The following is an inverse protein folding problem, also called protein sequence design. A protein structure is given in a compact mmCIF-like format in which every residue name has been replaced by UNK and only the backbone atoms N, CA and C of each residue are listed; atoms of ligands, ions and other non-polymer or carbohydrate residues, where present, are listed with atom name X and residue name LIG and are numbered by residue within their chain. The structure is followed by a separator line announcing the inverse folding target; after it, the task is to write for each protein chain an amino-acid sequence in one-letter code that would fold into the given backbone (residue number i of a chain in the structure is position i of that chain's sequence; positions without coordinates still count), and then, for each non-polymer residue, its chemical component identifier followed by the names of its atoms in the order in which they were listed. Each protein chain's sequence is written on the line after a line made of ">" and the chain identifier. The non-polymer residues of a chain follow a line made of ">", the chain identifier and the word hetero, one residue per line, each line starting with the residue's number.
data_IF_282273425852
#
_entry.id   IF_282273425852
#
_cell.length_a   1.000
_cell.length_b   1.000
_cell.length_c   1.000
_cell.angle_alpha   90.00
_cell.angle_beta   90.00
_cell.angle_gamma   90.00
#
_symmetry.space_group_name_H-M   'P 1'
#
loop_
_entity.id
_entity.type
_entity.pdbx_description
1 polymer ?
#
# COMPACT_ATOMS: atom_id res chain seq x y z
N UNK A 1 37.88 7.22 15.13
CA UNK A 1 37.86 7.49 13.20
C UNK A 1 37.14 7.03 12.62
N UNK A 2 35.52 7.92 12.36
CA UNK A 2 34.30 8.06 11.75
C UNK A 2 35.01 7.18 10.64
N UNK A 3 34.17 5.83 10.18
CA UNK A 3 34.63 5.49 8.82
C UNK A 3 33.97 6.42 7.71
N UNK A 4 34.54 7.32 6.70
CA UNK A 4 33.65 7.70 5.84
C UNK A 4 32.94 6.72 4.94
N UNK A 5 31.36 6.86 4.93
CA UNK A 5 30.58 6.45 4.67
C UNK A 5 30.52 6.53 2.89
N UNK A 6 30.49 5.94 1.63
CA UNK A 6 30.79 5.87 0.55
C UNK A 6 28.84 6.19 0.02
N UNK A 7 28.18 7.02 -0.28
CA UNK A 7 27.30 6.92 -0.57
C UNK A 7 27.21 7.23 -2.32
N UNK A 8 26.62 5.95 -2.83
CA UNK A 8 26.43 5.37 -4.65
C UNK A 8 25.82 6.26 -4.91
N UNK A 9 24.09 6.79 -4.17
CA UNK A 9 23.28 7.54 -4.86
C UNK A 9 22.57 7.73 -3.99
N UNK A 10 22.24 9.10 -3.76
CA UNK A 10 21.55 9.88 -2.91
C UNK A 10 20.39 9.89 -3.20
N UNK A 11 19.19 10.05 -2.19
CA UNK A 11 17.69 9.82 -2.28
C UNK A 11 17.57 10.89 -2.89
N UNK A 12 16.47 10.72 -3.68
CA UNK A 12 15.47 11.69 -4.48
C UNK A 12 16.17 11.88 -5.86
N UNK A 13 17.37 11.56 -6.03
CA UNK A 13 18.73 11.23 -7.30
C UNK A 13 17.54 10.46 -8.17
N UNK A 14 17.99 10.58 -9.62
CA UNK A 14 18.08 9.40 -10.96
C UNK A 14 18.82 9.47 -11.60
N UNK A 15 19.30 8.80 -11.75
CA UNK A 15 20.59 7.99 -12.64
C UNK A 15 19.98 7.54 -14.20
N UNK A 16 20.47 7.85 -14.89
CA UNK A 16 20.25 6.76 -16.34
C UNK A 16 19.92 5.70 -16.26
N UNK A 17 19.20 4.97 -16.40
CA UNK A 17 18.31 3.71 -16.84
C UNK A 17 18.32 3.09 -17.82
N UNK A 18 18.52 1.43 -18.14
CA UNK A 18 18.79 0.93 -19.41
C UNK A 18 17.67 0.43 -20.17
N UNK A 19 15.96 0.94 -19.59
CA UNK A 19 15.35 0.99 -20.37
C UNK A 19 14.85 1.78 -21.10
N UNK A 20 15.41 3.13 -20.92
CA UNK A 20 15.64 4.02 -22.06
C UNK A 20 14.49 5.10 -21.93
N UNK A 21 13.79 5.25 -20.63
CA UNK A 21 12.87 6.22 -20.31
C UNK A 21 13.60 7.47 -20.20
N UNK A 22 13.28 8.38 -20.36
CA UNK A 22 13.75 9.74 -20.43
C UNK A 22 13.82 10.33 -19.09
N UNK A 23 14.91 10.90 -18.54
CA UNK A 23 15.29 10.89 -17.50
C UNK A 23 13.94 11.94 -16.61
N UNK A 24 13.54 13.22 -16.81
CA UNK A 24 12.49 13.81 -16.64
C UNK A 24 11.15 13.24 -16.77
N UNK A 25 10.19 11.82 -17.15
CA UNK A 25 9.94 10.88 -17.12
C UNK A 25 10.06 10.03 -16.26
N UNK A 26 11.03 9.34 -16.08
CA UNK A 26 11.48 8.88 -14.66
C UNK A 26 11.25 9.40 -13.24
N UNK A 27 11.69 10.58 -13.41
CA UNK A 27 11.54 11.15 -12.29
C UNK A 27 10.32 11.41 -11.52
N UNK A 28 9.09 11.61 -12.55
CA UNK A 28 7.73 11.92 -12.13
C UNK A 28 7.23 10.65 -11.44
N UNK A 29 7.77 9.19 -12.51
CA UNK A 29 7.07 8.14 -12.33
C UNK A 29 7.50 7.45 -10.86
N UNK A 30 8.75 7.63 -10.34
CA UNK A 30 9.61 7.52 -9.48
C UNK A 30 8.91 8.00 -8.30
N UNK A 31 8.68 9.56 -8.15
CA UNK A 31 7.90 10.01 -7.49
C UNK A 31 6.60 9.02 -7.19
N UNK A 32 5.95 9.12 -8.25
CA UNK A 32 4.63 8.10 -7.71
C UNK A 32 4.64 7.09 -7.47
N UNK A 33 5.34 6.05 -7.66
CA UNK A 33 5.86 4.56 -7.46
C UNK A 33 6.63 4.92 -5.70
N UNK A 34 7.16 5.82 -4.87
CA UNK A 34 7.64 5.95 -4.01
C UNK A 34 6.93 6.23 -3.05
N UNK A 35 5.41 7.23 -3.65
CA UNK A 35 4.29 8.03 -2.86
C UNK A 35 3.54 6.67 -2.59
N UNK A 36 3.18 5.38 -3.30
CA UNK A 36 2.84 4.25 -3.40
C UNK A 36 3.29 3.66 -2.59
N UNK A 37 4.27 3.16 -2.75
CA UNK A 37 5.33 2.55 -1.61
C UNK A 37 5.29 2.88 -0.61
N UNK A 38 5.07 3.96 0.07
CA UNK A 38 5.10 4.66 1.14
C UNK A 38 3.74 4.14 2.08
N UNK A 39 2.93 4.61 1.06
CA UNK A 39 1.11 4.22 1.61
C UNK A 39 1.23 2.89 1.74
N UNK A 40 1.34 1.83 1.02
CA UNK A 40 1.53 0.07 0.99
C UNK A 40 2.24 -0.22 2.58
N UNK A 41 3.61 0.78 2.58
CA UNK A 41 3.99 -0.27 3.99
C UNK A 41 3.28 0.73 5.33
N UNK A 42 2.28 1.51 5.25
CA UNK A 42 1.69 2.30 6.39
C UNK A 42 0.59 1.13 6.08
N UNK A 43 0.07 0.69 5.18
CA UNK A 43 -1.47 0.05 5.31
C UNK A 43 -1.03 -1.50 5.70
N UNK A 44 0.39 -1.91 5.40
CA UNK A 44 1.08 -3.00 5.81
C UNK A 44 0.54 -3.33 7.23
N UNK A 45 1.84 -1.99 7.81
CA UNK A 45 1.05 -2.21 9.08
C UNK A 45 0.32 -2.10 10.04
N UNK A 46 -0.44 -1.51 9.95
CA UNK A 46 -2.18 -1.16 9.94
C UNK A 46 -2.74 -2.85 10.41
N UNK A 47 -2.84 -2.95 8.43
CA UNK A 47 -3.47 -4.57 8.84
C UNK A 47 -2.33 -5.87 9.45
N UNK A 48 -1.45 -5.66 9.69
CA UNK A 48 -0.44 -6.06 10.75
C UNK A 48 -1.20 -5.87 12.06
N UNK A 49 -1.11 -5.09 12.54
CA UNK A 49 -1.79 -4.49 13.64
C UNK A 49 -3.17 -5.14 14.24
N UNK A 50 -3.73 -4.95 13.24
CA UNK A 50 -5.44 -5.42 12.85
C UNK A 50 -5.84 -7.17 13.33
N UNK A 51 -4.59 -7.84 12.59
CA UNK A 51 -4.15 -8.95 12.47
C UNK A 51 -4.02 -9.58 13.86
N UNK A 52 -3.22 -9.31 14.48
CA UNK A 52 -2.43 -9.04 15.82
C UNK A 52 -3.76 -9.16 16.98
N UNK A 53 -4.93 -8.58 16.27
CA UNK A 53 -5.49 -7.64 17.70
C UNK A 53 -6.77 -8.31 17.59
N UNK A 54 -6.95 -8.70 16.10
CA UNK A 54 -8.90 -9.06 16.34
C UNK A 54 -9.24 -10.17 17.25
N UNK A 55 -9.90 -9.81 17.34
CA UNK A 55 -11.26 -11.40 18.56
C UNK A 55 -12.57 -11.01 18.13
N UNK A 56 -13.14 -11.76 19.00
CA UNK A 56 -14.80 -12.35 18.81
C UNK A 56 -15.29 -13.16 18.02
N UNK A 57 -16.47 -13.38 17.41
CA UNK A 57 -17.06 -14.24 16.96
C UNK A 57 -16.26 -14.10 15.46
N UNK A 58 -15.75 -13.61 14.74
CA UNK A 58 -15.34 -13.68 13.43
C UNK A 58 -13.55 -13.56 13.78
N UNK A 59 -13.49 -14.03 14.13
CA UNK A 59 -11.83 -13.70 14.95
C UNK A 59 -11.24 -15.08 13.81
N UNK A 60 -11.23 -15.84 13.30
CA UNK A 60 -10.39 -16.81 12.78
C UNK A 60 -10.92 -16.62 11.62
N UNK A 61 -11.71 -16.44 11.01
CA UNK A 61 -11.70 -15.31 9.45
C UNK A 61 -11.27 -14.22 9.19
N UNK A 62 -11.57 -13.29 9.95
CA UNK A 62 -10.45 -12.00 9.58
C UNK A 62 -9.01 -11.73 9.74
N UNK A 63 -8.24 -13.01 11.18
CA UNK A 63 -7.22 -12.99 11.20
C UNK A 63 -6.51 -13.65 10.09
N UNK A 64 -7.17 -14.60 9.51
CA UNK A 64 -6.62 -15.04 8.19
C UNK A 64 -6.77 -14.26 7.20
N UNK A 65 -7.54 -13.80 6.93
CA UNK A 65 -7.79 -12.27 5.84
C UNK A 65 -7.07 -11.08 5.49
N UNK A 66 -6.80 -10.55 7.02
CA UNK A 66 -5.98 -9.84 7.27
C UNK A 66 -4.60 -10.11 7.02
N UNK A 67 -3.83 -11.29 7.68
CA UNK A 67 -2.53 -11.97 6.83
C UNK A 67 -2.86 -11.98 5.53
N UNK A 68 -3.40 -12.61 4.96
CA UNK A 68 -3.63 -12.64 4.04
C UNK A 68 -3.06 -11.43 2.60
N UNK A 69 -4.49 -10.36 3.04
CA UNK A 69 -4.30 -8.80 2.84
C UNK A 69 -2.92 -8.16 3.12
N UNK A 70 -2.42 -8.30 4.01
CA UNK A 70 -0.81 -7.78 4.53
C UNK A 70 0.11 -8.35 3.76
N UNK A 71 -0.06 -9.98 3.07
CA UNK A 71 1.08 -10.66 2.29
C UNK A 71 0.85 -10.35 1.15
N UNK A 72 -0.14 -9.59 0.58
CA UNK A 72 -0.64 -8.94 -0.67
C UNK A 72 0.08 -7.52 -1.01
N UNK A 73 -0.08 -6.72 0.31
CA UNK A 73 0.50 -5.31 0.66
C UNK A 73 2.05 -5.36 0.04
N UNK A 74 2.40 -6.26 0.89
CA UNK A 74 3.66 -6.42 1.08
C UNK A 74 4.44 -7.00 0.15
N UNK A 75 4.06 -7.57 -0.99
CA UNK A 75 4.38 -7.81 -2.28
C UNK A 75 4.69 -6.99 -3.31
N UNK A 76 2.83 -6.35 -3.28
CA UNK A 76 2.84 -4.55 -4.33
C UNK A 76 4.13 -3.88 -3.61
N UNK A 77 4.35 -3.47 -2.51
CA UNK A 77 5.69 -2.79 -2.42
C UNK A 77 6.81 -3.11 -2.54
N UNK A 78 6.98 -4.44 -2.54
CA UNK A 78 8.57 -4.69 -3.24
C UNK A 78 8.53 -4.65 -5.01
N UNK A 79 7.48 -5.22 -5.67
CA UNK A 79 7.15 -4.31 -7.14
C UNK A 79 7.36 -3.16 -7.05
N UNK A 80 6.72 -2.40 -6.40
CA UNK A 80 7.04 -0.63 -6.52
C UNK A 80 8.55 0.03 -5.94
N UNK A 81 8.93 -0.73 -5.28
CA UNK A 81 10.17 -0.59 -4.86
C UNK A 81 11.37 -0.81 -5.89
N UNK A 82 11.10 -2.38 -6.20
CA UNK A 82 11.92 -2.78 -7.72
C UNK A 82 12.14 -2.20 -8.98
N UNK A 83 10.55 -1.69 -9.02
CA UNK A 83 10.16 -0.70 -10.63
C UNK A 83 11.03 0.69 -10.47
N UNK A 84 10.71 1.17 -9.21
CA UNK A 84 11.16 2.71 -8.92
C UNK A 84 12.83 2.57 -8.73
N UNK A 85 13.58 1.62 -8.58
CA UNK A 85 15.31 1.27 -9.02
C UNK A 85 15.36 1.02 -10.43
N UNK A 86 14.24 -0.06 -11.09
CA UNK A 86 14.52 0.02 -12.54
C UNK A 86 14.93 1.45 -13.24
N UNK A 87 13.88 2.46 -12.64
CA UNK A 87 13.89 3.26 -13.69
C UNK A 87 15.23 4.23 -12.92
N UNK A 88 16.16 3.58 -12.38
CA UNK A 88 17.14 4.70 -11.90
C UNK A 88 17.23 5.33 -10.62
N UNK A 89 15.95 5.24 -10.12
CA UNK A 89 15.68 5.88 -8.75
C UNK A 89 16.34 5.26 -7.58
N UNK A 90 15.55 5.89 -6.47
CA UNK A 90 15.81 5.01 -5.45
C UNK A 90 14.64 4.54 -4.38
N UNK A 91 13.88 3.59 -3.98
CA UNK A 91 13.17 3.47 -3.41
C UNK A 91 13.14 4.01 -1.43
N UNK A 92 12.05 4.32 -1.52
CA UNK A 92 11.87 5.08 0.01
C UNK A 92 11.93 3.56 0.97
N UNK A 93 12.79 3.59 2.14
CA UNK A 93 12.54 3.16 3.27
C UNK A 93 12.86 3.37 4.42
N UNK A 94 12.51 2.63 5.85
CA UNK A 94 12.19 2.95 6.96
C UNK A 94 10.64 3.56 7.50
N UNK A 95 10.43 3.24 8.49
CA UNK A 95 9.05 3.39 9.16
C UNK A 95 9.04 4.62 8.96
N UNK A 96 9.71 5.57 9.37
CA UNK A 96 9.72 7.19 9.78
C UNK A 96 9.62 8.14 8.25
N UNK A 97 10.15 7.37 8.07
CA UNK A 97 10.38 8.16 6.04
C UNK A 97 9.48 8.17 5.77
N UNK A 98 8.66 6.56 5.49
CA UNK A 98 7.41 6.25 4.98
C UNK A 98 6.58 6.78 5.64
N UNK A 99 5.93 6.45 6.89
CA UNK A 99 4.60 7.83 7.52
C UNK A 99 4.99 9.14 6.79
N UNK A 100 6.25 9.54 6.80
CA UNK A 100 6.12 11.02 6.29
C UNK A 100 5.92 11.44 5.22
N UNK A 101 6.19 10.31 4.25
CA UNK A 101 6.27 10.54 3.05
C UNK A 101 5.08 10.45 2.58
N UNK A 102 4.32 8.95 3.10
CA UNK A 102 2.69 8.71 2.81
C UNK A 102 1.46 9.97 2.90
N UNK A 103 0.52 10.12 1.79
CA UNK A 103 -0.45 11.26 1.47
C UNK A 103 -1.53 10.08 2.83
N UNK A 104 -1.37 9.28 3.11
CA UNK A 104 -2.35 8.48 4.10
C UNK A 104 -1.83 8.59 5.46
N UNK A 105 -2.66 8.54 6.39
CA UNK A 105 -2.49 8.66 7.99
C UNK A 105 -2.89 7.32 8.50
N UNK A 106 -2.15 6.79 9.24
CA UNK A 106 -2.55 5.64 9.61
C UNK A 106 -2.72 5.68 11.43
N UNK A 107 -3.84 4.71 11.63
CA UNK A 107 -4.16 4.94 12.85
C UNK A 107 -3.62 4.92 14.22
N UNK A 108 -3.47 4.94 15.39
CA UNK A 108 -2.68 5.43 16.00
C UNK A 108 -2.42 3.91 16.90
N UNK A 109 -1.59 4.11 18.46
CA UNK A 109 -1.05 2.40 18.91
C UNK A 109 -2.51 2.27 19.35
N UNK A 110 -3.81 2.54 19.51
CA UNK A 110 -4.51 2.21 20.61
C UNK A 110 -5.43 0.85 19.63
N UNK A 111 -5.99 -0.14 20.33
CA UNK A 111 -6.76 -1.06 20.10
C UNK A 111 -8.40 -0.56 20.09
N UNK A 112 -8.38 -0.90 18.80
CA UNK A 112 -10.04 -0.34 18.40
C UNK A 112 -11.13 -1.39 18.55
N UNK A 113 -12.28 -1.35 18.46
CA UNK A 113 -12.92 -2.87 17.88
C UNK A 113 -13.15 -3.12 16.47
N UNK A 114 -13.83 -4.27 16.03
CA UNK A 114 -12.75 -4.35 14.64
C UNK A 114 -14.14 -3.75 13.63
N UNK A 115 -14.98 -3.11 13.94
CA UNK A 115 -15.41 -2.54 12.92
C UNK A 115 -15.00 -1.56 12.25
N UNK A 116 -14.15 -0.65 14.00
CA UNK A 116 -13.46 0.73 13.60
C UNK A 116 -12.44 0.05 13.00
N UNK A 117 -11.87 -0.68 12.88
CA UNK A 117 -10.72 -1.08 12.75
C UNK A 117 -10.72 -1.57 10.91
N UNK A 118 -11.91 -2.47 10.27
CA UNK A 118 -12.16 -2.09 9.51
C UNK A 118 -12.41 -1.33 8.94
N UNK A 119 -13.18 -0.52 9.44
CA UNK A 119 -13.62 1.24 8.67
C UNK A 119 -12.07 1.71 8.09
N UNK A 120 -11.49 2.08 9.41
CA UNK A 120 -9.85 2.67 8.73
C UNK A 120 -9.28 2.00 8.02
N UNK A 121 -9.00 0.82 7.91
CA UNK A 121 -8.63 0.13 7.01
C UNK A 121 -9.72 0.36 5.62
N UNK A 122 -10.24 0.04 5.38
CA UNK A 122 -11.22 0.45 4.21
C UNK A 122 -10.78 2.13 3.32
N UNK A 123 -11.08 3.20 4.65
CA UNK A 123 -10.42 4.47 4.62
C UNK A 123 -8.99 4.50 3.69
N UNK A 124 -7.78 3.72 4.38
CA UNK A 124 -6.39 3.86 3.68
C UNK A 124 -6.72 3.00 2.55
N UNK A 125 -7.62 1.82 2.21
CA UNK A 125 -7.39 1.19 0.59
C UNK A 125 -8.37 2.67 -0.12
N UNK A 126 -9.34 2.92 0.44
CA UNK A 126 -9.73 3.64 -0.80
C UNK A 126 -8.92 5.25 -1.51
N UNK A 127 -7.66 5.44 0.04
CA UNK A 127 -7.12 6.74 -0.61
C UNK A 127 -5.71 6.10 -1.57
N UNK A 128 -5.30 4.75 -1.37
CA UNK A 128 -4.52 3.81 -2.19
C UNK A 128 -4.99 3.63 -3.52
N UNK A 129 -6.31 3.39 -3.80
CA UNK A 129 -6.87 2.81 -4.72
C UNK A 129 -7.05 4.29 -5.57
N UNK A 130 -7.54 5.56 -5.41
CA UNK A 130 -7.63 6.46 -5.86
C UNK A 130 -6.18 6.30 -6.12
N UNK A 131 -5.19 7.28 -5.46
CA UNK A 131 -3.55 7.39 -5.78
C UNK A 131 -3.13 5.98 -7.05
N UNK A 132 -3.19 4.88 -7.27
CA UNK A 132 -2.90 3.75 -8.20
C UNK A 132 -3.74 4.22 -9.35
N UNK A 133 -4.39 4.79 -9.34
CA UNK A 133 -5.48 4.75 -10.46
C UNK A 133 -5.07 6.32 -11.18
N UNK A 134 -4.39 7.71 -10.53
CA UNK A 134 -3.82 8.51 -11.38
C UNK A 134 -2.68 8.41 -11.40
N UNK A 135 -1.89 7.30 -10.61
CA UNK A 135 -0.25 7.08 -11.69
C UNK A 135 -0.28 6.35 -12.59
N UNK A 136 -1.30 5.32 -12.79
CA UNK A 136 -1.82 4.53 -13.97
C UNK A 136 -1.73 5.28 -15.07
N UNK A 137 -2.58 6.22 -15.18
CA UNK A 137 -2.83 7.01 -16.12
C UNK A 137 -1.13 8.11 -16.60
N UNK A 138 -0.83 8.61 -14.98
CA UNK A 138 0.56 9.29 -15.55
C UNK A 138 1.19 8.29 -16.30
N UNK A 139 1.60 6.96 -15.80
CA UNK A 139 2.93 6.08 -16.61
C UNK A 139 2.57 6.35 -17.99
N UNK A 140 0.74 6.17 -18.11
CA UNK A 140 0.58 5.68 -19.31
C UNK A 140 0.73 7.04 -20.20
N UNK A 141 0.01 8.12 -19.95
CA UNK A 141 0.48 9.62 -20.24
C UNK A 141 2.25 9.88 -20.69
N UNK A 142 2.80 9.20 -20.17
CA UNK A 142 4.58 9.30 -19.87
C UNK A 142 5.06 8.36 -20.97
N UNK A 143 4.09 7.23 -21.26
CA UNK A 143 4.70 6.11 -22.26
C UNK A 143 5.51 5.21 -21.46
N UNK A 144 5.43 5.21 -20.55
CA UNK A 144 6.08 3.95 -19.45
C UNK A 144 4.83 2.95 -19.27
N UNK A 145 4.16 1.85 -20.25
CA UNK A 145 3.20 1.33 -20.28
C UNK A 145 3.59 -0.36 -19.46
N UNK A 146 4.94 -0.51 -18.93
CA UNK A 146 5.08 -1.53 -17.94
C UNK A 146 5.17 -1.03 -16.95
N UNK A 147 5.29 0.04 -16.06
CA UNK A 147 4.91 0.82 -15.00
C UNK A 147 3.06 0.58 -15.02
N UNK A 148 2.40 1.43 -15.47
CA UNK A 148 1.12 1.44 -15.92
C UNK A 148 0.70 0.16 -16.11
N UNK A 149 1.13 -0.72 -15.98
CA UNK A 149 0.62 -2.38 -16.23
C UNK A 149 0.77 -3.10 -14.65
N UNK A 150 1.87 -2.80 -13.70
CA UNK A 150 2.61 -3.40 -12.68
C UNK A 150 1.27 -2.38 -11.64
N UNK A 151 1.47 -1.38 -11.82
CA UNK A 151 0.32 -0.50 -10.82
C UNK A 151 -1.82 -1.15 -11.46
N UNK A 152 -1.81 -1.27 -11.94
CA UNK A 152 -2.86 -1.72 -12.29
C UNK A 152 -3.11 -3.13 -12.26
N UNK A 153 -2.12 -4.59 -11.96
CA UNK A 153 -1.96 -5.51 -11.06
C UNK A 153 -2.49 -5.32 -10.08
N UNK A 154 -1.12 -4.56 -9.09
CA UNK A 154 -1.60 -3.84 -7.74
C UNK A 154 -3.05 -3.12 -7.36
N UNK A 155 -3.30 -2.78 -8.24
CA UNK A 155 -4.60 -1.82 -8.29
C UNK A 155 -6.22 -2.85 -8.33
N UNK A 156 -5.52 -4.07 -9.03
CA UNK A 156 -6.80 -4.92 -8.84
C UNK A 156 -6.86 -5.83 -7.54
N UNK A 157 -5.94 -6.15 -7.00
CA UNK A 157 -6.03 -6.91 -6.27
C UNK A 157 -6.24 -5.81 -4.54
N UNK A 158 -5.76 -4.51 -4.46
CA UNK A 158 -6.22 -3.64 -3.78
C UNK A 158 -8.00 -3.54 -3.80
N UNK A 159 -8.13 -3.81 -4.94
CA UNK A 159 -9.59 -3.17 -5.02
C UNK A 159 -10.77 -4.26 -4.71
N UNK A 160 -10.08 -5.79 -4.77
CA UNK A 160 -10.27 -7.35 -4.09
C UNK A 160 -10.26 -7.33 -2.55
N UNK A 161 -9.20 -6.71 -1.85
CA UNK A 161 -9.21 -6.49 -0.71
C UNK A 161 -9.91 -5.83 0.35
N UNK A 162 -10.59 -4.41 -0.67
CA UNK A 162 -10.56 -3.52 0.31
C UNK A 162 -12.44 -4.04 -0.21
N UNK A 163 -12.92 -4.60 -1.10
CA UNK A 163 -14.68 -5.29 -1.52
C UNK A 163 -14.59 -5.91 -0.49
N UNK A 164 -13.74 -6.95 -0.60
CA UNK A 164 -13.82 -7.71 1.06
C UNK A 164 -14.40 -7.29 2.26
N UNK A 165 -13.48 -5.87 2.72
CA UNK A 165 -13.45 -5.45 4.11
C UNK A 165 -14.70 -4.86 3.80
N UNK A 166 -15.54 -4.17 2.44
CA UNK A 166 -16.99 -3.58 2.63
C UNK A 166 -17.63 -4.68 3.56
N UNK A 167 -17.81 -5.98 2.03
CA UNK A 167 -18.68 -6.91 2.77
C UNK A 167 -18.76 -7.45 4.10
N UNK A 168 -17.20 -7.32 4.80
CA UNK A 168 -17.22 -7.43 6.48
C UNK A 168 -17.86 -6.24 7.22
N UNK A 169 -18.20 -5.13 6.32
CA UNK A 169 -18.95 -4.12 7.36
C UNK A 169 -20.34 -3.98 6.81
N UNK A 170 -20.90 -4.82 6.27
CA UNK A 170 -22.54 -4.55 5.62
C UNK A 170 -23.41 -5.82 6.70
N UNK A 171 -24.18 -5.09 7.33
CA UNK A 171 -25.19 -5.20 8.52
C UNK A 171 -26.28 -6.47 7.89
N UNK A 172 -26.37 -6.82 6.79
CA UNK A 172 -26.75 -8.15 6.50
C UNK A 172 -27.01 -9.57 7.38
N UNK A 173 -27.32 -9.44 8.69
CA UNK A 173 -26.90 -10.74 9.13
C UNK A 173 -28.34 -11.81 9.29
N UNK A 174 -28.00 -13.25 8.80
CA UNK A 174 -28.87 -14.55 8.64
C UNK A 174 -29.22 -14.41 9.98
N UNK A 175 -28.72 -13.80 10.82
CA UNK A 175 -29.58 -14.40 12.49
C UNK A 175 -30.22 -12.78 12.91
N UNK A 176 -31.86 -12.98 12.69
CA UNK A 176 -32.38 -11.55 13.10
C UNK A 176 -32.44 -11.91 15.00
N UNK A 177 -32.11 -10.71 15.56
CA UNK A 177 -32.39 -10.49 16.74
C UNK A 177 -33.73 -11.16 17.65
N UNK A 178 -34.43 -11.30 16.73
CA UNK A 178 -35.33 -12.11 17.71
C UNK A 178 -35.58 -13.43 17.43
N UNK A 179 -34.28 -13.92 17.02
CA UNK A 179 -33.99 -15.84 17.06
C UNK A 179 -33.15 -15.91 18.31
N UNK A 180 -32.94 -14.71 18.77
CA UNK A 180 -31.53 -14.85 19.86
C UNK A 180 -32.55 -15.06 21.65
N UNK A 181 -33.88 -14.76 21.59
CA UNK A 181 -34.90 -14.79 22.69
C UNK A 181 -35.10 -16.82 23.48
#
# INVERSE_FOLDING_TARGET
>A
MSKQQSVRQEFGTVDDNELRLDRDKSEQIIDALNTDLASAYVLYHQLKKHHWNVEGAEFRDLHLFLGDAAMNVEEAADELAERAQALGGTPIAGGKATEEHAPVDPEGQDVHDIRTSLENDLEIYGEIIESLRDHTELATNLGDHATSEILRQILVETEEDAHHIEHYLEDDTLVTEGAMK
#
